data_IF_528852905221
#
_entry.id   IF_528852905221
#
_cell.length_a   1.000
_cell.length_b   1.000
_cell.length_c   1.000
_cell.angle_alpha   90.00
_cell.angle_beta   90.00
_cell.angle_gamma   90.00
#
_symmetry.space_group_name_H-M   'P 1'
#
loop_
_entity.id
_entity.type
_entity.pdbx_description
1 polymer ?
#
# COMPACT_ATOMS: atom_id res chain seq x y z
N UNK A 1 -9.64 4.25 -17.88
CA UNK A 1 -10.00 2.90 -17.43
C UNK A 1 -10.75 2.83 -16.20
N UNK A 2 -11.65 2.42 -15.99
CA UNK A 2 -12.44 2.35 -14.58
C UNK A 2 -12.17 0.90 -13.92
N UNK A 3 -11.87 0.62 -12.78
CA UNK A 3 -11.76 -0.52 -12.23
C UNK A 3 -13.08 -0.79 -11.34
N UNK A 4 -13.25 -1.68 -11.69
CA UNK A 4 -14.33 -3.17 -11.37
C UNK A 4 -14.17 -3.59 -10.05
N UNK A 5 -12.80 -4.08 -10.02
CA UNK A 5 -12.64 -4.71 -8.74
C UNK A 5 -11.52 -4.38 -8.01
N UNK A 6 -11.24 -4.13 -6.31
CA UNK A 6 -10.29 -4.14 -5.22
C UNK A 6 -8.97 -4.92 -5.57
N UNK A 7 -9.44 -5.98 -6.56
CA UNK A 7 -8.24 -7.24 -6.87
C UNK A 7 -7.40 -6.75 -8.04
N UNK A 8 -7.87 -5.20 -8.84
CA UNK A 8 -7.27 -4.75 -10.14
C UNK A 8 -6.71 -3.74 -9.30
N UNK A 9 -4.81 -4.10 -9.23
CA UNK A 9 -3.78 -3.30 -8.62
C UNK A 9 -4.10 -1.82 -8.89
N UNK A 10 -3.82 -0.75 -8.53
CA UNK A 10 -3.40 0.45 -8.96
C UNK A 10 -2.12 0.55 -9.39
N UNK A 11 -2.21 1.12 -10.51
CA UNK A 11 -0.86 1.68 -11.26
C UNK A 11 -0.06 2.99 -10.86
N UNK A 12 -0.78 3.88 -10.00
CA UNK A 12 0.14 5.43 -9.55
C UNK A 12 -0.15 5.50 -8.66
N UNK A 13 -0.24 6.66 -7.95
CA UNK A 13 -0.36 7.52 -6.79
C UNK A 13 -1.51 7.96 -6.79
N UNK A 14 -2.57 8.46 -7.98
CA UNK A 14 -3.86 8.66 -7.59
C UNK A 14 -4.74 7.14 -7.72
N UNK A 15 -4.35 6.48 -8.75
CA UNK A 15 -4.98 4.90 -8.57
C UNK A 15 -4.88 4.38 -6.95
N UNK A 16 -3.96 4.40 -6.80
CA UNK A 16 -3.42 4.36 -5.00
C UNK A 16 -4.17 4.60 -4.39
N UNK A 17 -4.34 5.70 -4.16
CA UNK A 17 -5.19 6.99 -3.54
C UNK A 17 -7.18 6.32 -3.66
N UNK A 18 -7.39 6.23 -5.13
CA UNK A 18 -8.54 6.14 -4.95
C UNK A 18 -9.40 4.23 -4.16
N UNK A 19 -8.22 3.48 -4.58
CA UNK A 19 -8.24 2.55 -4.11
C UNK A 19 -8.74 2.48 -2.75
N UNK A 20 -7.98 3.35 -1.76
CA UNK A 20 -8.24 3.62 -0.24
C UNK A 20 -9.62 4.24 -0.07
N UNK A 21 -9.84 4.80 -1.01
CA UNK A 21 -10.86 5.67 -1.20
C UNK A 21 -12.15 4.39 -0.93
N UNK A 22 -12.38 3.53 -2.53
CA UNK A 22 -13.20 2.72 -2.63
C UNK A 22 -12.91 1.58 -1.54
N UNK A 23 -11.79 1.48 -0.78
CA UNK A 23 -11.66 0.42 0.27
C UNK A 23 -12.73 0.54 1.63
N UNK A 24 -12.29 1.99 1.83
CA UNK A 24 -13.27 2.26 2.72
C UNK A 24 -14.88 2.39 2.87
N UNK A 25 -15.21 2.25 1.68
CA UNK A 25 -17.08 2.36 1.32
C UNK A 25 -18.06 2.64 2.25
N UNK A 26 -19.13 2.02 2.54
CA UNK A 26 -20.14 2.32 3.28
C UNK A 26 -19.68 2.41 4.60
N UNK A 27 -19.04 1.41 5.01
CA UNK A 27 -18.70 1.14 6.20
C UNK A 27 -17.08 0.67 6.41
N UNK A 28 -16.70 1.92 6.83
CA UNK A 28 -15.07 2.31 6.79
C UNK A 28 -14.48 1.57 7.89
N UNK A 29 -15.23 1.44 9.23
CA UNK A 29 -15.20 1.03 10.49
C UNK A 29 -14.72 -0.65 9.95
N UNK A 30 -15.67 -1.32 9.67
CA UNK A 30 -15.64 -2.98 9.20
C UNK A 30 -14.52 -2.78 8.27
N UNK A 31 -14.70 -2.68 6.96
CA UNK A 31 -13.68 -2.49 5.86
C UNK A 31 -12.14 -2.59 6.20
N UNK A 32 -11.93 -1.50 6.91
CA UNK A 32 -10.88 -1.33 7.64
C UNK A 32 -10.30 -2.08 8.55
N UNK A 33 -11.01 -2.59 9.71
CA UNK A 33 -10.70 -3.34 10.14
C UNK A 33 -10.25 -4.81 9.61
N UNK A 34 -10.71 -5.26 8.66
CA UNK A 34 -11.53 -6.61 7.98
C UNK A 34 -9.33 -6.67 6.97
N UNK A 35 -9.42 -5.13 6.44
CA UNK A 35 -7.99 -5.13 5.79
C UNK A 35 -7.07 -5.34 6.81
N UNK A 36 -7.10 -4.78 7.98
CA UNK A 36 -6.13 -4.85 9.08
C UNK A 36 -5.57 -6.11 9.66
N UNK A 37 -7.07 -6.92 9.66
CA UNK A 37 -6.57 -8.31 10.07
C UNK A 37 -6.51 -8.93 8.80
N UNK A 38 -6.72 -9.06 7.50
CA UNK A 38 -6.32 -9.80 7.01
C UNK A 38 -4.78 -9.22 6.55
N UNK A 39 -4.31 -8.39 6.38
CA UNK A 39 -2.64 -7.70 6.61
C UNK A 39 -1.63 -8.30 7.47
N UNK A 40 -2.43 -8.13 9.18
CA UNK A 40 -1.66 -8.81 10.58
C UNK A 40 -1.52 -10.34 9.64
N UNK A 41 -2.71 -10.80 10.06
CA UNK A 41 -2.56 -12.40 9.32
C UNK A 41 -1.68 -12.76 8.30
N UNK A 42 -1.62 -12.05 7.15
CA UNK A 42 -0.25 -12.09 6.21
C UNK A 42 1.14 -12.01 6.43
N UNK A 43 0.75 -10.70 7.03
CA UNK A 43 2.80 -10.71 8.06
C UNK A 43 2.75 -11.61 9.00
N UNK A 44 2.17 -12.31 9.75
CA UNK A 44 2.07 -12.95 10.46
C UNK A 44 2.37 -14.27 10.21
N UNK A 45 2.23 -14.84 8.91
CA UNK A 45 2.63 -16.27 8.38
C UNK A 45 3.77 -16.20 7.72
N UNK A 46 4.47 -16.78 8.71
CA UNK A 46 6.24 -17.06 7.98
C UNK A 46 6.42 -17.96 6.85
N UNK A 47 5.30 -18.44 5.92
CA UNK A 47 5.83 -18.93 4.71
C UNK A 47 5.14 -18.75 3.87
N UNK A 48 5.12 -17.49 3.85
CA UNK A 48 4.68 -16.23 2.60
C UNK A 48 5.87 -15.99 2.24
N UNK A 49 7.17 -15.85 2.74
CA UNK A 49 8.37 -15.91 2.15
C UNK A 49 8.95 -17.41 1.23
N UNK A 50 8.28 -18.42 1.26
CA UNK A 50 8.08 -19.49 0.60
C UNK A 50 7.48 -19.27 -0.46
N UNK A 51 6.14 -18.95 -0.62
CA UNK A 51 4.70 -18.81 -1.72
C UNK A 51 5.23 -17.50 -2.05
N UNK A 52 5.76 -17.52 -3.78
CA UNK A 52 5.66 -16.83 -4.84
C UNK A 52 3.97 -16.85 -4.49
N UNK A 53 3.40 -15.40 -4.44
CA UNK A 53 1.76 -15.35 -4.54
C UNK A 53 2.12 -14.77 -6.04
N UNK A 54 1.42 -14.90 -6.67
CA UNK A 54 1.56 -14.54 -8.18
C UNK A 54 1.03 -12.79 -8.13
N UNK A 55 -0.04 -12.58 -7.62
CA UNK A 55 -0.62 -11.26 -7.34
C UNK A 55 0.55 -10.71 -6.66
N UNK A 56 1.09 -10.67 -6.11
CA UNK A 56 2.21 -9.95 -5.06
C UNK A 56 3.58 -9.75 -6.23
N UNK A 57 3.93 -10.67 -6.94
CA UNK A 57 4.93 -10.57 -8.11
C UNK A 57 4.20 -9.40 -9.45
N UNK A 58 3.12 -9.34 -9.13
CA UNK A 58 2.75 -8.47 -10.52
C UNK A 58 2.50 -6.91 -9.81
N UNK A 59 2.13 -7.21 -8.72
CA UNK A 59 2.04 -5.60 -7.98
C UNK A 59 3.93 -4.86 -7.46
N UNK A 60 4.56 -5.98 -6.91
CA UNK A 60 5.87 -5.93 -7.45
C UNK A 60 6.50 -4.83 -8.82
N UNK A 61 6.16 -5.59 -9.62
CA UNK A 61 6.66 -4.63 -11.17
C UNK A 61 6.27 -3.44 -11.30
N UNK A 62 4.74 -3.66 -11.17
CA UNK A 62 3.89 -2.14 -10.63
C UNK A 62 4.72 -0.81 -10.29
N UNK A 63 5.66 -1.42 -9.01
CA UNK A 63 5.33 -0.47 -7.82
C UNK A 63 6.72 0.07 -8.33
N UNK A 64 7.77 -1.05 -8.84
CA UNK A 64 8.83 -0.82 -9.38
C UNK A 64 8.79 0.13 -10.33
N UNK A 65 8.20 -0.04 -11.46
CA UNK A 65 7.76 0.59 -12.51
C UNK A 65 7.73 2.15 -12.20
N UNK A 66 6.92 2.35 -11.02
CA UNK A 66 6.70 3.91 -10.17
C UNK A 66 8.08 3.96 -9.92
N UNK A 67 8.69 3.51 -8.87
CA UNK A 67 9.67 3.85 -8.40
C UNK A 67 11.09 4.75 -9.43
N UNK A 68 11.06 3.67 -10.68
CA UNK A 68 12.10 3.99 -11.50
C UNK A 68 11.62 5.19 -12.77
N UNK A 69 10.77 6.19 -11.95
CA UNK A 69 10.27 7.12 -13.17
C UNK A 69 11.01 8.34 -12.59
N UNK A 70 11.69 9.32 -13.42
CA UNK A 70 12.37 10.26 -13.29
C UNK A 70 12.08 11.22 -13.35
N UNK A 71 10.85 11.59 -12.72
CA UNK A 71 10.30 12.53 -11.87
C UNK A 71 10.42 12.22 -10.30
N UNK A 72 10.61 10.78 -9.75
CA UNK A 72 11.16 10.52 -8.32
C UNK A 72 13.02 10.25 -8.17
N UNK A 73 13.27 10.47 -9.06
CA UNK A 73 14.63 10.76 -9.11
C UNK A 73 15.60 11.55 -7.85
N UNK A 74 16.16 11.01 -6.99
CA UNK A 74 17.22 11.86 -6.27
C UNK A 74 16.20 11.97 -5.16
N UNK A 75 15.28 11.45 -4.94
CA UNK A 75 14.22 11.40 -3.55
C UNK A 75 14.93 10.22 -2.76
N UNK A 76 15.73 10.46 -1.55
CA UNK A 76 16.26 9.79 -0.91
C UNK A 76 15.02 8.33 -0.34
N UNK A 77 14.04 8.63 -0.94
CA UNK A 77 12.67 7.31 -0.09
C UNK A 77 12.75 6.62 -1.44
N UNK A 78 12.94 7.23 -2.61
CA UNK A 78 12.57 6.20 -3.92
C UNK A 78 14.00 5.11 -3.78
N UNK A 79 14.74 6.00 -3.79
CA UNK A 79 16.34 5.30 -4.05
C UNK A 79 16.85 4.22 -2.80
N UNK A 80 16.01 4.41 -1.79
CA UNK A 80 16.31 3.48 -0.90
C UNK A 80 15.19 1.85 -1.05
N UNK A 81 13.90 2.70 -1.22
CA UNK A 81 12.96 1.53 -1.52
C UNK A 81 13.32 0.97 -2.75
N UNK A 82 13.74 1.45 -3.92
CA UNK A 82 14.19 0.78 -5.24
C UNK A 82 15.50 -0.35 -4.86
N UNK A 83 16.52 0.07 -4.03
CA UNK A 83 17.66 -0.83 -3.77
C UNK A 83 17.28 -1.85 -2.91
N UNK A 84 15.80 -2.16 -2.24
CA UNK A 84 15.56 -2.70 -1.48
C UNK A 84 14.90 -4.00 -2.66
N UNK A 85 13.78 -3.45 -3.29
CA UNK A 85 13.71 -3.90 -4.14
C UNK A 85 14.38 -4.96 -5.16
N UNK A 86 15.63 -4.21 -5.21
CA UNK A 86 16.33 -5.22 -6.52
C UNK A 86 17.86 -5.53 -6.22
N UNK A 87 17.75 -5.76 -4.39
CA UNK A 87 18.87 -6.17 -3.63
C UNK A 87 17.80 -7.80 -3.13
N UNK A 88 17.94 -8.82 -3.73
CA UNK A 88 17.38 -10.08 -2.62
C UNK A 88 18.48 -10.57 -1.83
N UNK A 89 18.82 -10.05 -0.53
CA UNK A 89 19.98 -10.86 -0.13
C UNK A 89 19.96 -12.76 0.44
N UNK A 90 20.94 -12.73 0.44
CA UNK A 90 21.00 -14.07 -0.47
C UNK A 90 20.97 -15.14 1.07
N UNK A 91 20.32 -14.86 2.05
CA UNK A 91 19.90 -15.60 3.01
C UNK A 91 19.01 -15.39 4.52
N UNK A 92 17.64 -15.28 3.11
CA UNK A 92 16.50 -15.50 3.33
C UNK A 92 15.45 -13.72 3.64
N UNK A 93 15.78 -13.29 3.26
CA UNK A 93 14.50 -11.98 3.36
C UNK A 93 13.95 -11.22 2.22
N UNK A 94 12.27 -11.25 2.22
CA UNK A 94 11.57 -10.05 1.79
C UNK A 94 10.24 -10.26 2.30
N UNK A 95 9.46 -9.13 3.01
CA UNK A 95 7.89 -8.70 2.51
C UNK A 95 9.17 -7.36 2.00
N UNK A 96 9.52 -6.68 1.06
CA UNK A 96 9.99 -5.82 1.14
C UNK A 96 11.43 -5.29 2.02
N UNK A 97 12.18 -6.18 2.44
CA UNK A 97 13.48 -7.09 3.46
C UNK A 97 12.80 -6.67 4.46
N UNK A 98 11.19 -6.61 4.81
CA UNK A 98 10.39 -6.66 6.06
C UNK A 98 9.81 -5.64 6.21
N UNK A 99 9.31 -4.71 5.48
CA UNK A 99 8.73 -3.62 5.60
C UNK A 99 9.40 -2.03 5.66
N UNK A 100 10.64 -2.56 4.55
CA UNK A 100 11.30 -1.11 3.88
C UNK A 100 12.90 -0.75 4.75
N UNK A 101 13.58 -1.56 5.17
CA UNK A 101 14.83 -1.56 5.69
C UNK A 101 15.60 -3.15 6.35
N UNK A 102 16.95 -2.50 6.15
CA UNK A 102 18.20 -4.01 6.38
C UNK A 102 18.42 -4.47 7.84
N UNK A 103 17.83 -5.48 8.20
CA UNK A 103 17.63 -6.14 9.68
C UNK A 103 18.42 -6.67 9.96
N UNK A 104 17.84 -7.04 11.72
CA UNK A 104 18.67 -7.97 12.71
C UNK A 104 17.35 -7.99 13.72
N UNK A 105 16.90 -9.03 14.40
CA UNK A 105 17.40 -10.39 14.91
C UNK A 105 16.17 -11.38 14.36
N UNK A 106 16.84 -12.58 15.08
CA UNK A 106 16.03 -13.69 15.56
C UNK A 106 15.37 -14.74 14.20
N UNK A 107 15.74 -16.30 14.65
CA UNK A 107 14.92 -16.89 13.53
C UNK A 107 13.85 -17.72 14.24
N UNK A 108 13.25 -16.72 14.69
CA UNK A 108 12.08 -17.90 16.01
C UNK A 108 10.63 -16.97 15.88
N UNK A 109 10.49 -15.49 15.65
CA UNK A 109 9.44 -14.16 15.92
C UNK A 109 9.07 -13.61 14.44
N UNK A 110 7.87 -13.81 13.71
CA UNK A 110 7.10 -13.08 13.28
C UNK A 110 7.39 -11.59 13.22
N UNK A 111 7.14 -10.84 11.89
CA UNK A 111 7.29 -9.77 11.88
C UNK A 111 6.54 -8.87 13.10
N UNK A 112 5.13 -9.28 12.94
CA UNK A 112 4.06 -8.31 13.89
C UNK A 112 4.40 -8.85 15.24
N UNK A 113 4.83 -10.03 15.72
CA UNK A 113 5.46 -9.63 16.72
C UNK A 113 6.70 -9.09 17.21
N UNK A 114 7.57 -9.27 16.55
CA UNK A 114 9.06 -8.37 16.73
C UNK A 114 8.67 -7.05 16.75
N UNK A 115 7.76 -6.69 16.14
CA UNK A 115 7.34 -4.88 16.26
C UNK A 115 5.85 -4.69 17.11
N UNK A 116 5.26 -5.58 17.91
CA UNK A 116 4.10 -5.42 18.75
C UNK A 116 3.36 -5.07 18.01
N UNK A 117 3.19 -5.17 16.86
CA UNK A 117 1.80 -5.04 15.83
C UNK A 117 0.65 -5.51 16.09
N UNK A 118 -0.45 -5.42 16.23
CA UNK A 118 -1.58 -5.78 16.29
C UNK A 118 -2.58 -5.70 15.04
N UNK A 119 -3.18 -6.51 14.95
CA UNK A 119 -4.33 -5.78 13.46
C UNK A 119 -5.17 -4.66 14.09
N UNK A 120 -5.73 -4.46 15.35
CA UNK A 120 -6.08 -3.14 15.89
C UNK A 120 -5.11 -1.64 15.47
N UNK A 121 -3.86 -1.86 15.61
CA UNK A 121 -3.16 -0.65 15.61
C UNK A 121 -2.92 -0.39 13.70
N UNK A 122 -2.73 -1.89 13.00
CA UNK A 122 -3.00 -1.84 11.97
C UNK A 122 -3.82 -1.15 11.24
N UNK A 123 -5.26 -1.75 11.43
CA UNK A 123 -6.56 -1.01 11.18
C UNK A 123 -6.60 0.81 11.27
N UNK A 124 -5.98 0.78 12.54
CA UNK A 124 -5.95 2.46 13.02
C UNK A 124 -4.96 3.16 11.87
N UNK A 125 -3.31 2.98 11.78
CA UNK A 125 -2.85 3.57 11.00
C UNK A 125 -2.99 3.05 9.70
N UNK A 126 -4.10 2.15 8.94
CA UNK A 126 -4.51 2.83 7.67
C UNK A 126 -5.49 3.58 7.64
N UNK A 127 -6.76 3.76 8.79
CA UNK A 127 -7.71 4.25 8.70
C UNK A 127 -7.28 6.15 8.35
N UNK A 128 -6.25 6.31 9.61
CA UNK A 128 -5.41 7.66 9.49
C UNK A 128 -5.09 7.85 8.17
N UNK A 129 -4.60 7.04 7.48
CA UNK A 129 -4.09 7.36 5.81
C UNK A 129 -4.95 7.70 4.76
N UNK A 130 -6.24 6.79 5.22
CA UNK A 130 -7.37 7.11 4.18
C UNK A 130 -8.28 7.88 4.55
N UNK A 131 -7.88 9.05 5.85
CA UNK A 131 -8.95 10.02 6.26
C UNK A 131 -7.82 11.23 5.32
N UNK A 132 -6.58 11.09 5.55
CA UNK A 132 -5.58 12.03 4.87
C UNK A 132 -6.01 12.27 3.77
N UNK A 133 -6.07 10.62 2.61
CA UNK A 133 -6.18 11.00 1.43
C UNK A 133 -7.38 11.68 0.90
N UNK A 134 -8.72 11.11 2.21
CA UNK A 134 -10.21 11.85 1.38
C UNK A 134 -10.29 13.36 1.66
N UNK A 135 -9.59 13.56 3.10
CA UNK A 135 -9.41 15.69 3.07
C UNK A 135 -8.28 16.21 2.04
N UNK A 136 -7.24 15.74 1.89
CA UNK A 136 -6.49 15.84 0.65
C UNK A 136 -7.00 15.98 -0.61
N UNK A 137 -7.83 15.12 -1.00
CA UNK A 137 -8.53 15.00 -2.40
C UNK A 137 -9.75 16.06 -2.22
N UNK A 138 -10.70 16.07 -1.27
CA UNK A 138 -11.70 17.24 -1.05
C UNK A 138 -11.45 18.33 -0.86
N UNK A 139 -9.97 18.68 -1.19
CA UNK A 139 -9.36 19.93 -1.21
C UNK A 139 -8.82 20.22 -3.01
N UNK A 140 -8.21 19.24 -3.15
CA UNK A 140 -7.82 19.17 -4.68
C UNK A 140 -8.76 18.83 -5.74
N UNK A 141 -10.11 18.10 -6.03
CA UNK A 141 -11.08 17.84 -6.26
C UNK A 141 -11.76 18.48 -7.23
N UNK A 142 -11.79 19.05 -8.50
CA UNK A 142 -13.21 19.57 -9.30
C UNK A 142 -13.67 18.40 -9.23
N UNK A 143 -15.20 18.77 -8.93
CA UNK A 143 -16.27 17.52 -9.08
C UNK A 143 -16.29 17.12 -10.40
N UNK A 144 -16.20 17.94 -11.39
CA UNK A 144 -16.55 17.65 -13.04
C UNK A 144 -15.38 17.38 -13.54
N UNK A 145 -14.20 17.36 -12.91
CA UNK A 145 -12.77 16.82 -14.12
C UNK A 145 -12.33 15.64 -13.27
N UNK A 146 -12.29 15.28 -12.12
CA UNK A 146 -12.04 14.48 -11.23
C UNK A 146 -13.00 13.06 -11.66
N UNK A 147 -12.30 12.25 -12.48
CA UNK A 147 -12.41 10.73 -12.50
C UNK A 147 -11.92 9.53 -11.76
N UNK A 148 -12.69 9.00 -10.70
CA UNK A 148 -12.34 8.12 -10.05
C UNK A 148 -11.87 7.08 -10.55
N UNK A 149 -10.87 6.46 -10.20
CA UNK A 149 -10.43 5.31 -10.68
C UNK A 149 -10.92 3.82 -10.49
N UNK A 150 -12.03 3.64 -9.88
CA UNK A 150 -12.64 2.48 -9.21
C UNK A 150 -13.98 3.30 -9.54
N UNK A 151 -15.11 2.10 -9.87
CA UNK A 151 -16.08 2.23 -9.69
C UNK A 151 -17.15 2.75 -8.57
N UNK A 152 -17.66 3.32 -8.21
CA UNK A 152 -18.82 3.48 -7.18
C UNK A 152 -19.33 1.77 -6.45
N UNK A 153 -19.44 1.19 -7.56
CA UNK A 153 -19.99 -0.08 -7.41
C UNK A 153 -18.91 -1.17 -6.46
N UNK A 154 -17.65 -0.60 -6.96
CA UNK A 154 -16.56 -1.67 -6.26
C UNK A 154 -17.00 -1.56 -4.35
N UNK A 155 -17.40 -2.69 -4.01
CA UNK A 155 -17.78 -2.29 -2.89
C UNK A 155 -16.68 -3.32 -1.88
N UNK A 156 -15.77 -3.16 -0.95
CA UNK A 156 -15.19 -3.85 0.38
C UNK A 156 -15.84 -5.16 0.30
N UNK A 157 -17.25 -5.30 0.70
CA UNK A 157 -17.65 -6.38 1.21
C UNK A 157 -17.60 -7.18 -0.30
N UNK A 158 -17.90 -7.36 -1.83
CA UNK A 158 -18.07 -7.97 -3.00
C UNK A 158 -16.77 -8.49 -3.04
N UNK A 159 -15.72 -7.65 -2.83
CA UNK A 159 -13.98 -7.79 -3.16
C UNK A 159 -13.75 -9.14 -1.71
N UNK A 160 -13.52 -8.67 -0.46
CA UNK A 160 -13.55 -9.20 0.79
C UNK A 160 -13.67 -10.62 0.87
N UNK A 161 -15.60 -10.79 1.06
CA UNK A 161 -16.14 -12.02 0.76
C UNK A 161 -15.36 -13.15 0.00
N UNK A 162 -14.73 -12.73 -1.09
CA UNK A 162 -14.45 -13.42 -2.05
C UNK A 162 -12.57 -13.96 -2.33
N UNK A 163 -11.91 -12.66 -1.46
CA UNK A 163 -10.71 -12.76 -1.11
C UNK A 163 -10.03 -12.00 -0.41
N UNK A 164 -10.22 -12.17 0.97
CA UNK A 164 -9.14 -11.24 1.72
C UNK A 164 -7.79 -11.07 2.29
N UNK A 165 -7.04 -11.87 1.29
CA UNK A 165 -5.73 -12.20 1.34
C UNK A 165 -5.12 -11.38 0.01
N UNK A 166 -5.79 -11.62 -1.21
CA UNK A 166 -5.21 -10.70 -2.79
C UNK A 166 -5.75 -9.54 -2.20
N UNK A 167 -6.83 -8.93 -1.28
CA UNK A 167 -6.34 -7.09 -1.02
C UNK A 167 -5.49 -6.84 -0.15
N UNK A 168 -5.32 -7.77 1.30
CA UNK A 168 -3.43 -7.31 1.75
C UNK A 168 -2.52 -7.66 0.98
N UNK A 169 -2.39 -8.48 0.18
CA UNK A 169 -1.13 -8.68 -1.18
C UNK A 169 -1.11 -7.60 -1.96
N UNK A 170 -2.56 -6.72 -2.10
CA UNK A 170 -2.24 -5.77 -3.14
C UNK A 170 -1.94 -4.31 -2.42
N UNK A 171 -2.69 -4.08 -1.05
CA UNK A 171 -1.94 -3.11 -0.21
C UNK A 171 -0.58 -3.35 0.20
N UNK A 172 0.04 -4.43 0.37
CA UNK A 172 1.24 -4.26 0.99
C UNK A 172 2.02 -4.18 -0.18
N UNK A 173 1.66 -4.47 -1.50
CA UNK A 173 2.29 -4.39 -2.49
C UNK A 173 2.41 -3.03 -2.95
N UNK A 174 1.78 -2.38 -2.82
CA UNK A 174 1.14 -0.64 -3.57
C UNK A 174 1.66 0.34 -2.40
N UNK A 175 1.82 -0.56 -1.26
CA UNK A 175 2.61 0.72 0.19
C UNK A 175 3.88 1.37 0.02
N UNK A 176 5.04 1.14 -0.96
CA UNK A 176 5.78 1.70 -1.49
C UNK A 176 5.59 2.91 -2.37
N UNK A 177 4.88 2.97 -3.34
CA UNK A 177 4.64 3.43 -4.31
C UNK A 177 3.43 4.89 -3.45
N UNK A 178 2.90 4.22 -2.99
CA UNK A 178 1.70 5.00 -1.83
C UNK A 178 2.62 6.37 -0.55
N UNK A 179 3.44 5.59 -0.50
CA UNK A 179 4.38 6.25 0.73
C UNK A 179 5.38 7.13 -0.57
N UNK A 180 5.74 6.63 -1.27
CA UNK A 180 6.55 7.58 -1.94
C UNK A 180 5.95 8.77 -2.89
N UNK A 181 4.53 8.28 -3.01
CA UNK A 181 4.21 9.36 -4.02
C UNK A 181 3.34 10.28 -2.86
N UNK A 182 3.30 9.82 -2.01
CA UNK A 182 2.41 10.82 -0.50
C UNK A 182 3.45 11.97 0.28
N UNK A 183 4.75 11.22 0.18
CA UNK A 183 6.12 12.37 0.50
C UNK A 183 6.18 13.68 -0.61
N UNK A 184 6.68 12.87 -1.81
CA UNK A 184 6.62 13.25 -2.81
C UNK A 184 6.07 14.44 -2.96
N UNK A 185 4.47 14.37 -2.59
CA UNK A 185 3.57 15.55 -2.83
C UNK A 185 3.70 16.73 -1.67
N UNK A 186 3.81 16.37 -0.18
CA UNK A 186 4.28 16.53 0.74
C UNK A 186 5.42 17.90 0.51
N UNK A 187 6.49 16.90 0.13
CA UNK A 187 7.76 18.03 -0.05
C UNK A 187 7.40 19.13 -1.44
N UNK A 188 6.99 18.69 -2.35
CA UNK A 188 6.41 19.73 -3.46
C UNK A 188 5.49 20.85 -2.34
N UNK A 189 4.51 20.42 -2.27
CA UNK A 189 3.59 21.42 -1.40
C UNK A 189 4.40 22.41 -0.32
N UNK A 190 5.57 21.75 0.53
CA UNK A 190 6.23 22.42 1.35
C UNK A 190 7.10 23.37 0.54
N UNK A 191 7.25 22.81 -0.63
CA UNK A 191 8.51 24.24 -1.27
C UNK A 191 7.35 25.42 -2.29
N UNK A 192 6.59 25.27 -2.38
CA UNK A 192 5.61 25.79 -3.31
C UNK A 192 4.90 27.01 -1.79
N UNK A 193 5.18 26.28 -0.63
CA UNK A 193 4.70 27.68 0.31
C UNK A 193 5.83 28.53 1.07
N UNK A 194 7.27 27.89 0.65
CA UNK A 194 8.34 28.50 0.52
C UNK A 194 8.86 29.74 -0.17
N UNK A 195 8.74 29.75 -1.60
CA UNK A 195 8.92 30.78 -2.42
C UNK A 195 7.81 31.51 -2.51
#
# INVERSE_FOLDING_TARGET
MVYHSLTEPPRNVKEGIDWLIALKGDDAKKNLKALGEAVHKFLADKSVDKKEVPALEKVKLITKEFLEQMELKGLCAADTLQGELENPMNTNPSIFVRLFGNARKSHHESFVQAQGLTAESIAENIGQVVDGCEKFLDVIKNPTQYKPAYSSEVTWAEAYEKDPETCAIIFIGIAPMLYVGIRSLKEASAHALMG
#
